data_IF_838387975636
#
_entry.id   IF_838387975636
#
_cell.length_a   1.000
_cell.length_b   1.000
_cell.length_c   1.000
_cell.angle_alpha   90.00
_cell.angle_beta   90.00
_cell.angle_gamma   90.00
#
_symmetry.space_group_name_H-M   'P 1'
#
loop_
_entity.id
_entity.type
_entity.pdbx_description
1 polymer ?
#
# COMPACT_ATOMS: atom_id res chain seq x y z
N UNK A 1 2.82 -30.52 -9.36
CA UNK A 1 2.84 -30.03 -11.16
C UNK A 1 1.44 -28.76 -11.19
N UNK A 2 1.57 -27.70 -10.67
CA UNK A 2 0.38 -26.63 -10.59
C UNK A 2 0.95 -26.42 -12.31
N UNK A 3 -0.35 -26.83 -13.29
CA UNK A 3 -0.24 -26.62 -14.68
C UNK A 3 -0.75 -24.96 -14.39
N UNK A 4 0.25 -24.08 -15.03
CA UNK A 4 0.30 -22.73 -15.49
C UNK A 4 -0.93 -22.34 -16.52
N UNK A 5 -1.83 -22.22 -15.61
CA UNK A 5 -3.14 -21.38 -16.75
C UNK A 5 -2.64 -20.32 -17.93
N UNK A 6 -2.78 -20.76 -19.44
CA UNK A 6 -2.20 -19.71 -19.85
C UNK A 6 -2.59 -18.44 -20.23
N UNK A 7 -1.83 -17.80 -20.11
CA UNK A 7 -1.58 -16.32 -20.05
C UNK A 7 -2.33 -15.32 -21.25
N UNK A 8 -4.03 -15.11 -21.25
CA UNK A 8 -4.28 -14.96 -21.96
C UNK A 8 -3.78 -13.73 -22.56
N UNK A 9 -4.00 -13.86 -24.13
CA UNK A 9 -3.40 -12.21 -24.83
C UNK A 9 -4.30 -11.39 -24.70
N UNK A 10 -3.73 -10.26 -23.98
CA UNK A 10 -4.32 -8.89 -23.36
C UNK A 10 -4.85 -8.51 -24.55
N UNK A 11 -4.56 -8.22 -26.09
CA UNK A 11 -5.05 -8.07 -27.10
C UNK A 11 -6.62 -8.34 -27.47
N UNK A 12 -7.07 -9.28 -26.97
CA UNK A 12 -8.76 -9.78 -27.01
C UNK A 12 -9.42 -9.91 -25.70
N UNK A 13 -8.86 -8.67 -25.00
CA UNK A 13 -10.45 -7.90 -23.74
C UNK A 13 -9.93 -6.56 -23.67
N UNK A 14 -11.32 -6.41 -24.01
CA UNK A 14 -11.35 -4.32 -23.51
C UNK A 14 -11.31 -4.04 -22.62
N UNK A 15 -11.23 -4.79 -21.36
CA UNK A 15 -11.11 -4.11 -19.92
C UNK A 15 -10.29 -4.93 -19.06
N UNK A 16 -8.71 -4.75 -19.24
CA UNK A 16 -7.94 -5.69 -18.80
C UNK A 16 -7.67 -5.29 -17.65
N UNK A 17 -7.57 -3.54 -17.33
CA UNK A 17 -7.66 -3.46 -16.09
C UNK A 17 -8.58 -2.80 -15.55
N UNK A 18 -9.27 -2.82 -14.16
CA UNK A 18 -10.48 -2.67 -13.52
C UNK A 18 -10.66 -1.40 -12.83
N UNK A 19 -10.94 -0.28 -13.26
CA UNK A 19 -10.91 1.01 -12.42
C UNK A 19 -10.82 0.72 -10.74
N UNK A 20 -11.42 0.26 -10.11
CA UNK A 20 -11.35 -0.39 -9.00
C UNK A 20 -10.69 -1.47 -8.33
N UNK A 21 -9.68 -1.40 -9.42
CA UNK A 21 -8.22 -2.95 -9.08
C UNK A 21 -8.13 -2.43 -7.05
N UNK A 22 -8.03 -1.32 -6.55
CA UNK A 22 -7.53 -1.29 -5.72
C UNK A 22 -8.72 -1.23 -4.77
N UNK A 23 -9.53 -1.29 -5.26
CA UNK A 23 -10.98 -0.91 -3.96
C UNK A 23 -10.55 0.35 -2.67
N UNK A 24 -11.03 0.35 -1.78
CA UNK A 24 -11.19 1.33 -1.11
C UNK A 24 -9.89 0.98 0.12
N UNK A 25 -9.16 0.06 -0.32
CA UNK A 25 -8.33 -0.69 0.56
C UNK A 25 -7.24 0.71 1.33
N UNK A 26 -6.66 1.44 0.53
CA UNK A 26 -5.95 2.47 1.14
C UNK A 26 -6.44 3.64 1.90
N UNK A 27 -7.49 4.12 1.47
CA UNK A 27 -8.71 4.89 2.23
C UNK A 27 -9.18 4.83 3.38
N UNK A 28 -8.84 2.98 3.49
CA UNK A 28 -9.24 2.34 4.81
C UNK A 28 -8.25 2.16 5.49
N UNK A 29 -7.33 2.00 5.13
CA UNK A 29 -5.87 1.74 5.78
C UNK A 29 -5.93 3.31 6.47
N UNK A 30 -5.85 4.54 6.04
CA UNK A 30 -5.61 5.60 7.07
C UNK A 30 -6.42 5.86 7.67
N UNK A 31 -8.04 5.44 7.63
CA UNK A 31 -9.14 6.31 8.29
C UNK A 31 -9.21 5.12 9.62
N UNK A 32 -8.84 4.37 9.68
CA UNK A 32 -8.00 3.46 11.12
C UNK A 32 -7.20 4.18 11.63
N UNK A 33 -6.34 4.11 11.42
CA UNK A 33 -5.06 4.88 11.84
C UNK A 33 -4.78 5.78 13.25
N UNK A 34 -6.17 6.80 13.33
CA UNK A 34 -6.60 7.57 14.06
C UNK A 34 -7.28 6.56 15.61
N UNK A 35 -7.66 5.54 15.50
CA UNK A 35 -8.71 4.63 16.19
C UNK A 35 -7.33 3.98 16.79
N UNK A 36 -6.88 2.86 16.42
CA UNK A 36 -5.40 2.25 16.27
C UNK A 36 -4.86 3.12 17.39
N UNK A 37 -4.27 4.47 16.95
CA UNK A 37 -4.08 5.42 17.80
C UNK A 37 -4.61 5.62 19.44
N UNK A 38 -5.47 6.07 19.06
CA UNK A 38 -6.78 6.18 20.47
C UNK A 38 -6.36 5.46 21.45
N UNK A 39 -6.91 3.59 21.07
CA UNK A 39 -6.55 2.63 21.84
C UNK A 39 -5.27 2.03 22.34
N UNK A 40 -4.74 2.54 21.45
CA UNK A 40 -2.62 2.27 21.66
C UNK A 40 -2.64 3.38 23.02
N UNK A 41 -2.92 4.73 22.86
CA UNK A 41 -2.90 5.55 23.99
C UNK A 41 -3.53 5.23 25.00
N UNK A 42 -4.97 4.77 24.91
CA UNK A 42 -5.64 4.43 26.46
C UNK A 42 -4.40 3.11 26.87
N UNK A 43 -3.61 2.54 26.10
CA UNK A 43 -3.32 1.16 27.06
C UNK A 43 -2.09 1.90 27.65
N UNK A 44 -1.36 3.12 27.02
CA UNK A 44 -0.03 3.07 27.35
C UNK A 44 -0.27 4.55 28.44
N UNK A 45 -1.50 5.01 28.65
CA UNK A 45 -1.89 5.57 29.76
C UNK A 45 -2.24 5.02 31.00
N UNK A 46 -2.57 3.59 30.95
CA UNK A 46 -3.64 3.05 32.01
C UNK A 46 -2.37 2.93 32.88
N UNK A 47 -2.60 3.30 34.27
CA UNK A 47 -1.44 2.75 35.55
C UNK A 47 -1.15 1.58 35.53
N UNK A 48 -0.12 0.99 36.08
CA UNK A 48 0.61 0.08 36.10
C UNK A 48 -0.71 -0.33 37.53
N UNK A 49 -1.28 -1.93 36.95
CA UNK A 49 -1.84 -2.73 37.98
C UNK A 49 -0.98 -3.75 38.79
N UNK A 50 -1.32 -3.43 40.15
CA UNK A 50 -0.88 -4.93 40.30
C UNK A 50 -1.88 -5.80 41.31
N UNK A 51 -2.42 -7.01 40.96
CA UNK A 51 -3.61 -7.46 41.33
C UNK A 51 -3.09 -8.88 42.00
N UNK A 52 -3.16 -8.90 43.60
CA UNK A 52 -2.98 -10.31 43.95
C UNK A 52 -3.06 -11.68 43.41
N UNK A 53 -4.55 -11.44 43.07
CA UNK A 53 -5.04 -12.45 42.47
C UNK A 53 -4.90 -12.75 41.11
N UNK A 54 -3.84 -12.17 40.53
CA UNK A 54 -3.55 -12.14 39.21
C UNK A 54 -2.04 -11.84 38.97
N UNK A 55 -1.25 -12.19 40.10
CA UNK A 55 0.35 -11.61 39.88
C UNK A 55 0.93 -11.75 38.23
N UNK A 56 0.29 -12.37 37.19
CA UNK A 56 1.02 -12.48 35.75
C UNK A 56 0.36 -11.50 35.29
N UNK A 57 -0.63 -10.23 35.34
CA UNK A 57 -1.59 -9.29 35.15
C UNK A 57 -0.67 -8.07 34.38
N UNK A 58 0.68 -8.09 35.95
CA UNK A 58 1.56 -6.94 35.55
C UNK A 58 2.23 -6.93 34.42
N UNK A 59 2.79 -8.33 34.34
CA UNK A 59 3.99 -8.33 33.45
C UNK A 59 3.06 -8.34 31.32
N UNK A 60 1.66 -8.87 31.93
CA UNK A 60 1.08 -8.63 30.86
C UNK A 60 0.88 -7.25 30.01
N UNK A 61 0.67 -6.03 31.28
CA UNK A 61 0.36 -5.10 30.91
C UNK A 61 1.48 -4.91 30.21
N UNK A 62 2.72 -4.72 30.65
CA UNK A 62 4.17 -4.45 30.50
C UNK A 62 4.57 -5.02 28.56
N UNK A 63 3.40 -6.09 28.30
CA UNK A 63 3.87 -6.32 27.38
C UNK A 63 2.99 -5.96 26.55
N UNK A 64 2.05 -5.37 27.05
CA UNK A 64 0.67 -4.64 25.75
C UNK A 64 1.08 -3.35 25.90
N UNK A 65 1.89 -2.92 26.68
CA UNK A 65 2.25 -1.30 26.71
C UNK A 65 3.47 -1.18 25.41
N UNK A 66 4.58 -2.45 25.58
CA UNK A 66 5.58 -2.39 25.21
C UNK A 66 5.36 -2.83 23.22
N UNK A 67 4.24 -3.33 22.64
CA UNK A 67 3.96 -3.68 21.79
C UNK A 67 3.15 -2.80 21.07
N UNK A 68 2.43 -1.46 22.05
CA UNK A 68 1.52 -0.49 21.44
C UNK A 68 2.79 0.41 20.90
N UNK A 69 4.29 0.87 22.07
CA UNK A 69 4.91 1.72 21.50
C UNK A 69 5.94 0.90 20.32
N UNK A 70 6.10 -0.42 20.29
CA UNK A 70 6.72 -1.10 18.59
C UNK A 70 5.74 -0.83 17.42
N UNK A 71 4.49 -0.96 17.61
CA UNK A 71 3.54 -0.76 16.64
C UNK A 71 3.44 0.97 15.92
N UNK A 72 3.91 2.54 17.42
CA UNK A 72 4.01 3.22 16.68
C UNK A 72 5.09 3.92 16.14
N UNK A 73 6.20 3.56 16.68
CA UNK A 73 7.84 3.94 16.57
C UNK A 73 8.13 3.04 15.45
N UNK A 74 7.82 1.58 15.01
CA UNK A 74 8.04 0.45 14.13
C UNK A 74 7.98 0.42 12.80
N UNK A 75 6.28 0.19 12.83
CA UNK A 75 5.68 0.02 12.08
C UNK A 75 4.32 0.78 11.35
N UNK A 76 3.68 1.66 12.27
CA UNK A 76 2.84 2.60 11.64
C UNK A 76 3.45 3.51 10.80
N UNK A 77 4.57 4.13 10.75
CA UNK A 77 5.55 4.92 9.79
C UNK A 77 5.30 4.17 8.64
N UNK A 78 5.94 2.74 8.28
CA UNK A 78 5.87 2.21 7.69
C UNK A 78 5.08 2.05 6.28
N UNK A 79 3.69 2.26 7.09
CA UNK A 79 2.18 2.33 6.40
C UNK A 79 2.27 3.81 5.79
N UNK A 80 2.21 5.32 6.50
CA UNK A 80 2.43 6.29 6.18
C UNK A 80 4.03 6.48 4.90
N UNK A 81 4.81 5.60 4.84
CA UNK A 81 5.93 5.89 4.08
C UNK A 81 4.64 5.30 2.57
N UNK A 82 4.86 4.04 2.83
CA UNK A 82 4.00 2.99 1.70
C UNK A 82 3.18 4.13 1.17
N UNK A 83 1.82 4.73 1.73
CA UNK A 83 1.05 6.02 1.20
C UNK A 83 1.88 6.79 0.68
N UNK A 84 2.57 7.25 0.72
CA UNK A 84 3.37 8.59 0.29
C UNK A 84 4.25 7.83 -0.96
N UNK A 85 4.42 6.89 -1.30
CA UNK A 85 5.05 6.07 -2.26
C UNK A 85 4.14 5.81 -3.28
N UNK A 86 2.74 5.33 -3.02
CA UNK A 86 1.60 5.00 -4.11
C UNK A 86 1.52 6.47 -4.54
N UNK A 87 1.34 7.56 -3.70
CA UNK A 87 0.81 9.18 -3.97
C UNK A 87 2.45 9.51 -4.85
N UNK A 88 3.51 9.37 -4.35
CA UNK A 88 4.37 9.84 -5.60
C UNK A 88 4.41 8.94 -6.82
N UNK A 89 3.98 7.74 -6.75
CA UNK A 89 3.85 6.92 -7.99
C UNK A 89 2.76 7.56 -8.94
N UNK A 90 1.46 7.79 -8.42
CA UNK A 90 0.54 8.46 -9.03
C UNK A 90 0.66 9.78 -9.83
N UNK A 91 1.41 10.39 -9.02
CA UNK A 91 1.54 11.67 -9.41
C UNK A 91 2.66 11.80 -10.71
N UNK A 92 3.91 10.86 -10.56
CA UNK A 92 4.85 10.36 -11.67
C UNK A 92 4.15 10.05 -12.69
N UNK A 93 2.99 8.80 -12.69
CA UNK A 93 2.45 8.14 -13.79
C UNK A 93 1.41 9.80 -14.57
N UNK A 94 0.98 10.13 -13.68
CA UNK A 94 -0.36 11.19 -13.92
C UNK A 94 0.72 12.28 -15.18
N UNK A 95 1.74 13.15 -14.63
CA UNK A 95 2.65 13.22 -15.53
C UNK A 95 3.24 12.80 -16.80
N UNK A 96 3.83 12.20 -16.77
CA UNK A 96 3.85 11.48 -17.90
C UNK A 96 2.47 10.73 -19.19
N UNK A 97 1.88 10.87 -18.56
CA UNK A 97 0.30 10.31 -19.06
C UNK A 97 0.37 10.95 -20.70
N UNK A 98 -0.22 11.68 -20.39
CA UNK A 98 -0.34 12.37 -22.01
C UNK A 98 0.70 12.23 -22.99
N UNK A 99 1.93 11.96 -23.12
CA UNK A 99 3.00 11.53 -23.25
C UNK A 99 3.34 10.13 -24.04
N UNK A 100 2.87 9.29 -22.99
CA UNK A 100 3.02 8.15 -23.07
C UNK A 100 1.65 7.46 -24.09
N UNK A 101 0.38 8.13 -23.60
CA UNK A 101 -0.63 7.65 -24.47
C UNK A 101 -0.69 8.39 -26.19
N UNK A 102 0.14 9.41 -26.41
CA UNK A 102 0.59 9.92 -27.28
C UNK A 102 1.46 8.97 -28.28
N UNK A 103 2.47 8.04 -27.37
CA UNK A 103 3.86 7.45 -28.25
C UNK A 103 2.71 5.78 -28.67
N UNK A 104 2.07 5.78 -27.25
CA UNK A 104 1.03 4.46 -27.17
C UNK A 104 0.36 4.29 -28.85
N UNK A 105 -0.12 5.38 -29.42
CA UNK A 105 -0.80 5.65 -30.64
C UNK A 105 -0.25 5.50 -31.44
N UNK A 106 1.23 5.31 -31.82
CA UNK A 106 2.06 4.94 -32.58
C UNK A 106 2.82 4.18 -32.90
N UNK A 107 2.82 2.94 -31.90
CA UNK A 107 3.86 2.62 -31.81
C UNK A 107 3.69 1.29 -33.04
N UNK A 108 2.72 1.00 -33.92
CA UNK A 108 2.64 0.62 -34.87
C UNK A 108 3.25 1.48 -36.16
N UNK A 109 3.25 2.55 -36.30
CA UNK A 109 3.99 3.50 -37.23
C UNK A 109 5.10 4.09 -37.38
N UNK A 110 5.40 3.99 -35.99
CA UNK A 110 7.25 4.50 -35.68
C UNK A 110 8.12 3.75 -35.14
N UNK A 111 8.97 3.31 -35.39
CA UNK A 111 9.73 2.52 -34.40
C UNK A 111 10.41 3.27 -33.29
N UNK A 112 11.05 4.57 -33.92
CA UNK A 112 10.95 5.19 -32.83
C UNK A 112 10.22 5.48 -31.16
N UNK A 113 8.98 5.48 -31.68
CA UNK A 113 7.86 5.87 -30.94
C UNK A 113 7.59 4.47 -30.12
N UNK A 114 8.01 3.69 -30.36
CA UNK A 114 7.17 2.06 -29.69
C UNK A 114 8.92 1.79 -28.92
N UNK A 115 10.37 1.98 -29.20
CA UNK A 115 10.94 2.18 -28.44
C UNK A 115 11.36 3.16 -27.27
N UNK A 116 10.84 4.37 -27.74
CA UNK A 116 10.65 4.93 -26.17
C UNK A 116 9.35 5.22 -25.45
N UNK A 117 8.02 4.68 -26.18
CA UNK A 117 7.07 3.97 -25.42
C UNK A 117 7.12 2.68 -23.89
N UNK A 118 7.98 1.83 -24.56
CA UNK A 118 8.27 0.64 -23.92
C UNK A 118 9.43 1.10 -23.33
N UNK A 119 10.35 2.05 -23.49
CA UNK A 119 11.96 2.67 -22.56
C UNK A 119 10.81 3.24 -20.88
N UNK A 120 9.65 4.43 -21.33
CA UNK A 120 9.13 5.09 -20.24
C UNK A 120 8.62 3.88 -19.54
N UNK A 121 7.65 3.03 -20.48
CA UNK A 121 6.44 2.36 -20.15
C UNK A 121 7.01 1.39 -18.80
N UNK A 122 8.33 1.13 -19.27
CA UNK A 122 9.08 -0.12 -18.20
C UNK A 122 9.72 0.59 -17.11
N UNK A 123 9.97 2.27 -17.10
CA UNK A 123 10.56 2.95 -16.47
C UNK A 123 9.47 3.21 -15.04
N UNK A 124 8.01 3.10 -15.66
CA UNK A 124 7.20 3.30 -14.47
C UNK A 124 7.02 2.26 -13.43
#
# INVERSE_FOLDING_TARGET
AEEGQPKVKVLNVQNVIAPNTLSNSIRMLGSQSPLIQAYGLVILQQPDIKVNAMSSLTNHQKFAKANVREWIDEYNPKLIDLNQEMMRYSTRFNSYYSKLYELAGKVNEDEQAKADFTNAYGKL
#
